data_IF_327853503735
#
_entry.id   IF_327853503735
#
_cell.length_a   1.000
_cell.length_b   1.000
_cell.length_c   1.000
_cell.angle_alpha   90.00
_cell.angle_beta   90.00
_cell.angle_gamma   90.00
#
_symmetry.space_group_name_H-M   'P 1'
#
loop_
_entity.id
_entity.type
_entity.pdbx_description
1 polymer ?
#
# COMPACT_ATOMS: atom_id res chain seq x y z
N UNK A 1 -25.23 3.18 -15.13
CA UNK A 1 -25.68 2.08 -14.23
C UNK A 1 -25.11 0.48 -15.34
N UNK A 2 -25.07 0.64 -16.02
CA UNK A 2 -23.76 -0.30 -17.39
C UNK A 2 -22.62 0.04 -16.19
N UNK A 3 -21.70 0.88 -16.35
CA UNK A 3 -20.81 1.23 -16.04
C UNK A 3 -20.21 0.83 -14.65
N UNK A 4 -21.31 0.88 -13.51
CA UNK A 4 -21.22 0.73 -12.51
C UNK A 4 -21.30 -1.33 -12.38
N UNK A 5 -21.61 -1.69 -12.94
CA UNK A 5 -21.46 -3.28 -13.00
C UNK A 5 -20.40 -4.04 -13.65
N UNK A 6 -19.34 -2.99 -14.31
CA UNK A 6 -18.09 -3.43 -14.62
C UNK A 6 -17.00 -2.75 -13.25
N UNK A 7 -17.55 -2.76 -12.67
CA UNK A 7 -16.88 -2.47 -11.08
C UNK A 7 -16.41 -3.76 -10.31
N UNK A 8 -15.43 -3.86 -10.16
CA UNK A 8 -14.77 -5.17 -9.04
C UNK A 8 -16.38 -4.59 -7.88
N UNK A 9 -16.65 -6.08 -6.92
CA UNK A 9 -17.45 -6.07 -5.95
C UNK A 9 -17.24 -5.73 -4.56
N UNK A 10 -16.20 -5.12 -4.43
CA UNK A 10 -15.63 -4.50 -3.32
C UNK A 10 -16.03 -2.74 -3.38
N UNK A 11 -16.28 -2.27 -5.17
CA UNK A 11 -16.54 -1.12 -5.12
C UNK A 11 -18.37 -0.71 -5.62
N UNK A 12 -18.75 -2.03 -6.30
CA UNK A 12 -19.41 -2.06 -6.77
C UNK A 12 -21.12 -2.21 -5.87
N UNK A 13 -20.87 -3.27 -4.74
CA UNK A 13 -21.99 -3.50 -4.18
C UNK A 13 -22.15 -2.36 -3.14
N UNK A 14 -21.45 -1.79 -2.89
CA UNK A 14 -21.43 -0.22 -1.64
C UNK A 14 -22.36 0.74 -2.53
N UNK A 15 -21.19 1.12 -3.62
CA UNK A 15 -22.22 1.93 -4.36
C UNK A 15 -23.80 1.90 -4.65
N UNK A 16 -23.80 0.62 -5.21
CA UNK A 16 -24.92 -0.01 -5.61
C UNK A 16 -25.94 0.15 -4.01
N UNK A 17 -25.81 -0.31 -3.30
CA UNK A 17 -26.27 -0.72 -1.96
C UNK A 17 -26.80 1.09 -1.85
N UNK A 18 -25.80 2.46 -1.79
CA UNK A 18 -26.01 3.76 -1.39
C UNK A 18 -27.11 4.08 -2.58
N UNK A 19 -26.84 3.63 -3.56
CA UNK A 19 -27.91 4.08 -4.36
C UNK A 19 -29.43 3.71 -4.59
N UNK A 20 -29.59 2.54 -4.49
CA UNK A 20 -30.72 1.69 -3.88
C UNK A 20 -31.54 2.44 -2.08
N UNK A 21 -30.79 2.89 -1.38
CA UNK A 21 -31.05 3.80 -0.02
C UNK A 21 -31.62 4.71 -0.39
N UNK A 22 -30.57 5.67 -1.34
CA UNK A 22 -31.39 7.00 -1.95
C UNK A 22 -32.73 7.37 -2.79
N UNK A 23 -33.01 6.28 -3.35
CA UNK A 23 -34.07 5.66 -4.51
C UNK A 23 -35.53 5.45 -3.43
N UNK A 24 -35.05 4.42 -2.17
CA UNK A 24 -36.17 4.12 -1.09
C UNK A 24 -36.49 5.45 -0.87
N UNK A 25 -35.36 6.22 -0.30
CA UNK A 25 -36.01 7.15 0.27
C UNK A 25 -36.21 8.83 -0.34
N UNK A 26 -36.02 8.92 -1.76
CA UNK A 26 -36.44 9.49 -2.87
C UNK A 26 -38.19 9.32 -2.57
N UNK A 27 -38.42 8.00 -3.05
CA UNK A 27 -39.76 7.15 -3.10
C UNK A 27 -41.07 7.95 -1.94
N UNK A 28 -39.68 7.29 -0.56
CA UNK A 28 -40.51 7.82 0.72
C UNK A 28 -41.06 9.78 0.58
N UNK A 29 -40.10 10.22 0.35
CA UNK A 29 -39.76 11.67 -0.34
C UNK A 29 -41.31 12.46 -0.54
N UNK A 30 -41.27 11.24 -2.24
CA UNK A 30 -42.43 11.61 -3.08
C UNK A 30 -43.80 11.68 -2.68
N UNK A 31 -44.01 10.00 -1.86
CA UNK A 31 -45.32 9.75 -1.48
C UNK A 31 -45.26 10.73 -0.24
N UNK A 32 -44.58 11.71 0.42
CA UNK A 32 -44.46 12.92 1.44
C UNK A 32 -45.15 14.07 0.76
N UNK A 33 -45.52 14.23 -0.73
CA UNK A 33 -45.70 15.24 -1.39
C UNK A 33 -44.37 16.12 -1.41
N UNK A 34 -43.13 15.63 -1.05
CA UNK A 34 -41.56 16.80 -1.09
C UNK A 34 -41.02 16.03 -2.66
N UNK A 35 -40.35 16.83 -3.29
CA UNK A 35 -39.70 17.13 -4.08
C UNK A 35 -38.20 16.67 -3.82
N UNK A 36 -37.70 15.57 -4.19
CA UNK A 36 -36.52 15.12 -3.87
C UNK A 36 -35.92 15.09 -4.99
N UNK A 37 -34.25 15.17 -5.03
CA UNK A 37 -33.71 14.72 -6.42
C UNK A 37 -32.53 14.13 -6.04
N UNK A 38 -32.13 12.98 -5.00
CA UNK A 38 -31.10 13.13 -4.40
C UNK A 38 -30.51 11.42 -5.15
N UNK A 39 -31.16 11.12 -5.76
CA UNK A 39 -30.76 9.87 -6.17
C UNK A 39 -30.26 9.77 -7.88
N UNK A 40 -31.14 11.22 -8.30
CA UNK A 40 -30.61 11.37 -10.06
C UNK A 40 -29.45 12.19 -9.83
N UNK A 41 -29.42 12.76 -9.07
CA UNK A 41 -28.08 14.24 -8.11
C UNK A 41 -26.66 12.98 -7.94
N UNK A 42 -26.57 12.01 -7.53
CA UNK A 42 -25.87 10.75 -7.05
C UNK A 42 -25.41 10.41 -8.11
N UNK A 43 -26.64 9.50 -8.88
CA UNK A 43 -26.61 8.98 -10.48
C UNK A 43 -25.33 10.09 -11.41
N UNK A 44 -25.81 11.05 -11.94
CA UNK A 44 -25.60 12.05 -12.84
C UNK A 44 -24.45 12.93 -12.18
N UNK A 45 -24.00 13.31 -10.75
CA UNK A 45 -23.19 13.88 -11.04
C UNK A 45 -21.92 13.47 -9.45
N UNK A 46 -22.26 12.74 -8.39
CA UNK A 46 -21.37 12.00 -8.00
C UNK A 46 -20.65 10.80 -8.05
N UNK A 47 -21.50 9.70 -8.68
CA UNK A 47 -20.89 8.86 -9.24
C UNK A 47 -20.20 9.26 -10.71
N UNK A 48 -20.28 9.89 -11.34
CA UNK A 48 -19.62 10.55 -12.40
C UNK A 48 -17.68 10.82 -12.03
N UNK A 49 -17.92 11.33 -10.81
CA UNK A 49 -16.80 12.18 -10.21
C UNK A 49 -15.93 10.96 -9.36
N UNK A 50 -16.96 9.67 -8.95
CA UNK A 50 -15.81 8.57 -8.41
C UNK A 50 -15.81 7.66 -9.64
N UNK A 51 -16.07 8.02 -10.41
CA UNK A 51 -15.46 6.79 -12.01
C UNK A 51 -13.84 7.76 -12.05
N UNK A 52 -14.43 9.08 -12.85
CA UNK A 52 -12.79 10.00 -13.05
C UNK A 52 -11.86 10.02 -12.28
N UNK A 53 -12.45 9.72 -10.76
CA UNK A 53 -11.28 9.57 -9.63
C UNK A 53 -11.02 8.13 -9.91
N UNK A 54 -11.25 7.16 -9.50
CA UNK A 54 -10.97 5.80 -9.69
C UNK A 54 -9.89 6.00 -11.22
N UNK A 55 -10.51 6.40 -12.56
CA UNK A 55 -9.91 6.20 -14.01
C UNK A 55 -8.24 6.60 -13.42
N UNK A 56 -8.33 8.01 -12.48
CA UNK A 56 -6.93 8.88 -12.30
C UNK A 56 -6.04 7.72 -11.26
N UNK A 57 -6.84 7.09 -10.47
CA UNK A 57 -6.08 6.15 -9.64
C UNK A 57 -5.30 5.04 -9.84
N UNK A 58 -6.29 4.26 -11.09
CA UNK A 58 -5.60 3.18 -11.68
C UNK A 58 -4.77 4.21 -12.65
N UNK A 59 -4.46 4.84 -13.05
CA UNK A 59 -3.67 5.40 -14.18
C UNK A 59 -2.43 5.35 -13.13
N UNK A 60 -2.30 6.00 -12.02
CA UNK A 60 -1.17 6.15 -11.66
C UNK A 60 -0.67 4.62 -11.53
N UNK A 61 -1.15 3.77 -10.96
CA UNK A 61 -1.16 2.20 -10.61
C UNK A 61 -0.20 1.78 -11.53
N UNK A 62 -1.04 1.62 -12.65
CA UNK A 62 -1.16 0.85 -14.30
C UNK A 62 -0.27 2.22 -15.56
N UNK A 63 1.29 2.17 -14.72
CA UNK A 63 2.12 2.66 -15.79
C UNK A 63 2.08 1.80 -16.78
N UNK A 64 2.70 2.82 -18.19
CA UNK A 64 3.30 1.82 -19.69
C UNK A 64 4.42 0.92 -18.96
N UNK A 65 4.80 0.85 -18.49
CA UNK A 65 6.16 -0.01 -18.03
C UNK A 65 5.34 -0.85 -17.11
N UNK A 66 4.63 -1.07 -16.01
CA UNK A 66 4.07 -1.82 -15.61
C UNK A 66 3.19 -2.27 -16.86
N UNK A 67 2.18 -2.32 -17.44
CA UNK A 67 1.45 -2.64 -18.51
C UNK A 67 1.83 -3.69 -19.54
N UNK A 68 3.77 -2.85 -19.99
CA UNK A 68 4.46 -4.10 -20.56
C UNK A 68 4.35 -5.17 -20.11
N UNK A 69 5.39 -5.12 -18.80
CA UNK A 69 5.86 -5.82 -17.79
C UNK A 69 4.55 -6.91 -17.88
N UNK A 70 3.61 -6.68 -17.67
CA UNK A 70 2.67 -7.85 -17.30
C UNK A 70 2.24 -8.15 -18.41
N UNK A 71 1.92 -8.09 -19.47
CA UNK A 71 1.82 -8.58 -20.49
C UNK A 71 2.86 -9.53 -21.52
N UNK A 72 3.92 -8.77 -21.25
CA UNK A 72 5.11 -9.35 -21.91
C UNK A 72 5.19 -10.63 -21.52
N UNK A 73 5.62 -10.64 -20.16
CA UNK A 73 5.90 -11.95 -19.54
C UNK A 73 4.53 -12.91 -18.83
N UNK A 74 3.76 -12.33 -19.33
CA UNK A 74 1.87 -13.55 -18.71
C UNK A 74 1.58 -13.17 -17.46
N UNK A 75 1.45 -11.80 -16.64
CA UNK A 75 1.59 -11.82 -15.92
C UNK A 75 0.09 -11.17 -15.47
N UNK A 76 -1.11 -11.81 -16.23
CA UNK A 76 -1.94 -10.57 -16.73
C UNK A 76 -2.49 -10.58 -15.13
N UNK A 77 -2.62 -10.96 -13.94
CA UNK A 77 -3.29 -10.91 -12.94
C UNK A 77 -2.84 -9.76 -12.16
N UNK A 78 -1.56 -9.19 -12.53
CA UNK A 78 -1.12 -7.67 -12.08
C UNK A 78 -1.70 -6.54 -12.32
N UNK A 79 -2.51 -6.60 -13.53
CA UNK A 79 -3.06 -5.69 -14.89
C UNK A 79 -4.83 -5.66 -13.44
N UNK A 80 -5.30 -6.09 -12.57
CA UNK A 80 -6.17 -6.49 -11.69
C UNK A 80 -5.77 -7.13 -10.25
N UNK A 81 -4.79 -6.90 -10.32
CA UNK A 81 -3.97 -7.28 -8.65
C UNK A 81 -5.20 -6.66 -7.61
N UNK A 82 -5.74 -5.09 -7.23
CA UNK A 82 -6.74 -4.84 -6.72
C UNK A 82 -7.61 -5.53 -6.00
N UNK A 83 -8.51 -6.58 -7.05
CA UNK A 83 -9.12 -7.38 -7.05
C UNK A 83 -8.82 -9.07 -6.51
N UNK A 84 -7.45 -9.53 -6.54
CA UNK A 84 -7.30 -10.63 -5.86
C UNK A 84 -7.48 -11.45 -4.46
N UNK A 85 -7.70 -11.98 -4.25
CA UNK A 85 -7.73 -12.53 -2.69
C UNK A 85 -6.20 -13.46 -2.88
N UNK A 86 -5.47 -13.98 -1.58
CA UNK A 86 -4.73 -14.03 -1.20
C UNK A 86 -4.29 -15.22 -1.82
N UNK A 87 -4.42 -16.52 -2.21
CA UNK A 87 -4.36 -17.68 -3.20
C UNK A 87 -3.75 -17.01 -4.48
N UNK A 88 -4.51 -16.26 -4.84
CA UNK A 88 -3.99 -15.57 -6.04
C UNK A 88 -2.81 -14.96 -5.89
N UNK A 89 -2.86 -14.03 -5.14
CA UNK A 89 -1.58 -13.27 -4.95
C UNK A 89 0.19 -14.21 -4.46
N UNK A 90 -0.64 -15.57 -3.70
CA UNK A 90 0.58 -16.39 -3.64
C UNK A 90 0.97 -17.06 -5.30
N UNK A 91 -0.13 -17.16 -5.78
CA UNK A 91 0.28 -18.03 -7.46
C UNK A 91 1.23 -16.83 -8.09
N UNK A 92 0.53 -15.81 -8.47
CA UNK A 92 1.43 -14.35 -9.30
C UNK A 92 2.76 -14.51 -8.24
N UNK A 93 2.97 -14.78 -7.16
CA UNK A 93 4.36 -14.05 -6.63
C UNK A 93 5.23 -15.47 -7.17
N UNK A 94 4.74 -16.33 -7.36
CA UNK A 94 5.39 -17.17 -7.79
C UNK A 94 5.90 -17.61 -9.19
N UNK A 95 5.21 -17.11 -9.84
CA UNK A 95 4.62 -16.81 -11.35
C UNK A 95 5.97 -15.83 -11.73
N UNK A 96 6.12 -14.77 -10.69
CA UNK A 96 6.63 -13.20 -11.07
C UNK A 96 8.21 -13.43 -10.48
N UNK A 97 8.59 -14.73 -9.45
CA UNK A 97 10.33 -15.31 -8.52
C UNK A 97 10.42 -15.61 -9.90
N UNK A 98 9.55 -16.73 -10.54
CA UNK A 98 10.17 -17.62 -11.34
C UNK A 98 10.63 -17.08 -12.97
N UNK A 99 9.84 -15.57 -13.21
CA UNK A 99 9.88 -14.75 -14.52
C UNK A 99 11.92 -14.25 -13.59
N UNK A 100 11.81 -13.56 -12.70
CA UNK A 100 12.75 -12.78 -12.20
C UNK A 100 13.82 -13.94 -12.31
N UNK A 101 13.65 -15.31 -11.97
CA UNK A 101 15.12 -16.16 -12.22
C UNK A 101 15.14 -16.72 -13.78
N UNK A 102 14.32 -16.76 -14.50
CA UNK A 102 14.43 -16.71 -16.49
C UNK A 102 15.29 -15.63 -16.56
N UNK A 103 14.95 -14.57 -15.66
CA UNK A 103 15.52 -13.09 -16.37
C UNK A 103 16.87 -13.00 -16.33
N UNK A 104 17.07 -13.65 -14.62
CA UNK A 104 18.24 -13.10 -14.34
C UNK A 104 19.75 -14.63 -14.61
N UNK A 105 18.75 -15.35 -14.92
CA UNK A 105 20.11 -16.50 -16.18
C UNK A 105 20.17 -16.30 -17.68
N UNK A 106 19.14 -16.11 -18.06
CA UNK A 106 19.80 -15.00 -19.60
C UNK A 106 20.22 -14.04 -19.15
N UNK A 107 20.39 -12.88 -18.53
CA UNK A 107 21.14 -11.99 -18.47
C UNK A 107 22.41 -12.24 -18.13
N UNK A 108 22.84 -13.33 -17.20
CA UNK A 108 24.13 -13.50 -16.97
C UNK A 108 24.42 -14.48 -17.88
N UNK A 109 24.17 -15.25 -18.85
CA UNK A 109 24.26 -15.96 -20.00
C UNK A 109 24.85 -15.03 -20.95
N UNK A 110 23.67 -13.81 -21.25
CA UNK A 110 24.14 -12.79 -22.45
C UNK A 110 24.83 -11.86 -21.85
N UNK A 111 25.63 -11.70 -21.00
CA UNK A 111 26.66 -10.59 -20.29
C UNK A 111 27.96 -11.53 -20.40
N UNK A 112 27.99 -13.27 -20.76
CA UNK A 112 29.68 -13.72 -21.23
C UNK A 112 29.94 -13.84 -19.88
N UNK A 113 28.96 -15.23 -18.91
CA UNK A 113 29.24 -15.89 -17.99
C UNK A 113 30.10 -17.10 -18.88
N UNK A 114 30.94 -17.27 -19.84
CA UNK A 114 32.28 -18.10 -20.34
C UNK A 114 33.11 -18.99 -19.14
N UNK A 115 32.50 -20.53 -19.33
CA UNK A 115 33.11 -21.54 -18.58
C UNK A 115 32.61 -21.65 -17.47
N UNK A 116 31.03 -21.47 -17.14
CA UNK A 116 30.63 -21.50 -16.23
C UNK A 116 30.94 -20.63 -14.95
N UNK A 117 31.72 -19.47 -14.91
CA UNK A 117 32.29 -18.69 -13.65
C UNK A 117 31.19 -17.41 -14.17
N UNK A 118 30.21 -17.32 -12.50
CA UNK A 118 29.37 -16.05 -12.77
C UNK A 118 30.16 -15.29 -12.12
N UNK A 119 30.92 -14.28 -12.59
CA UNK A 119 31.55 -13.26 -12.15
C UNK A 119 30.75 -11.79 -11.24
N UNK A 120 30.86 -11.19 -10.15
CA UNK A 120 30.79 -10.32 -9.51
C UNK A 120 30.31 -9.40 -10.29
N UNK A 121 31.21 -8.99 -11.53
CA UNK A 121 30.18 -7.75 -12.39
C UNK A 121 29.32 -8.17 -13.61
N UNK A 122 29.51 -9.50 -13.68
CA UNK A 122 27.78 -10.30 -14.98
C UNK A 122 27.35 -10.06 -13.74
N UNK A 123 27.12 -10.41 -12.72
CA UNK A 123 25.83 -10.88 -11.56
C UNK A 123 25.45 -9.06 -11.29
N UNK A 124 26.23 -8.49 -11.42
CA UNK A 124 25.51 -6.61 -10.86
C UNK A 124 25.02 -6.19 -11.61
N UNK A 125 25.42 -6.42 -13.38
CA UNK A 125 24.95 -6.15 -14.70
C UNK A 125 23.16 -6.67 -14.70
N UNK A 126 23.42 -8.13 -14.14
CA UNK A 126 22.35 -8.61 -14.46
C UNK A 126 21.32 -8.08 -13.28
N UNK A 127 21.44 -7.89 -12.15
CA UNK A 127 20.96 -7.21 -10.68
C UNK A 127 20.29 -6.23 -11.57
N UNK A 128 20.96 -5.13 -12.10
CA UNK A 128 20.83 -3.46 -12.31
C UNK A 128 19.44 -3.86 -13.09
N UNK A 129 19.50 -4.33 -14.04
CA UNK A 129 18.62 -4.73 -14.76
C UNK A 129 17.08 -5.27 -14.28
N UNK A 130 17.12 -6.50 -13.75
CA UNK A 130 16.68 -7.25 -12.81
C UNK A 130 15.58 -5.81 -12.06
N UNK A 131 16.51 -4.71 -11.10
CA UNK A 131 16.04 -4.00 -10.71
C UNK A 131 14.91 -2.83 -11.06
N UNK A 132 15.37 -2.25 -12.78
CA UNK A 132 14.29 -1.94 -13.14
C UNK A 132 13.41 -2.09 -13.40
N UNK A 133 13.39 -3.68 -13.67
CA UNK A 133 11.93 -4.36 -14.20
C UNK A 133 11.27 -4.39 -12.48
N UNK A 134 11.09 -4.40 -11.50
CA UNK A 134 11.22 -4.19 -10.11
C UNK A 134 10.50 -2.92 -9.81
N UNK A 135 11.33 -2.27 -10.38
CA UNK A 135 10.63 -0.72 -10.21
C UNK A 135 9.54 -0.54 -10.82
N UNK A 136 9.53 -1.33 -12.24
CA UNK A 136 8.29 -1.01 -13.00
C UNK A 136 7.28 -1.78 -12.27
N UNK A 137 7.57 -2.81 -12.03
CA UNK A 137 6.29 -3.06 -10.69
C UNK A 137 6.11 -2.46 -9.38
N UNK A 138 6.45 -1.34 -9.29
CA UNK A 138 6.21 -0.59 -8.19
C UNK A 138 6.83 -0.97 -6.63
N UNK A 139 7.73 -2.11 -6.92
CA UNK A 139 8.68 -2.90 -5.88
C UNK A 139 9.84 -2.52 -5.64
N UNK A 140 10.89 -1.74 -4.83
CA UNK A 140 11.75 -1.35 -4.40
C UNK A 140 12.74 -2.34 -4.52
N UNK A 141 13.91 -2.29 -4.90
CA UNK A 141 14.96 -3.39 -5.30
C UNK A 141 15.82 -3.78 -3.87
N UNK A 142 15.98 -4.95 -3.33
CA UNK A 142 16.53 -4.72 -2.12
C UNK A 142 18.43 -4.46 -2.49
N UNK A 143 18.96 -3.35 -1.57
CA UNK A 143 20.13 -2.88 -1.26
C UNK A 143 20.26 -1.66 -3.16
N UNK A 144 19.23 -1.17 -3.52
CA UNK A 144 18.85 -0.23 -4.66
C UNK A 144 20.24 0.47 -4.57
N UNK A 145 20.03 1.46 -3.66
CA UNK A 145 20.76 2.76 -3.70
C UNK A 145 22.73 2.13 -3.45
N UNK A 146 22.28 0.91 -2.96
CA UNK A 146 24.22 0.59 -2.74
C UNK A 146 24.48 -0.10 -3.78
N UNK A 147 23.53 -0.76 -5.07
CA UNK A 147 24.09 -1.62 -6.09
C UNK A 147 23.55 -1.02 -7.23
N UNK A 148 23.02 0.83 -7.64
CA UNK A 148 23.45 0.58 -8.66
C UNK A 148 24.18 1.85 -8.95
N UNK A 149 24.83 2.02 -10.19
CA UNK A 149 25.62 3.20 -10.32
C UNK A 149 25.01 4.24 -11.16
N UNK A 150 24.64 5.18 -10.20
CA UNK A 150 23.83 6.20 -10.59
C UNK A 150 25.06 7.27 -10.94
N UNK A 151 24.73 8.48 -11.71
CA UNK A 151 25.71 9.27 -12.29
C UNK A 151 26.36 10.34 -11.11
N UNK A 152 25.86 10.33 -10.08
CA UNK A 152 26.23 11.42 -8.94
C UNK A 152 27.25 10.40 -7.54
N UNK A 153 27.15 9.21 -7.89
CA UNK A 153 27.96 8.13 -6.91
C UNK A 153 29.15 8.45 -6.99
N UNK A 154 29.58 8.95 -5.10
CA UNK A 154 30.93 8.92 -5.28
C UNK A 154 31.65 7.56 -4.96
N UNK A 155 31.10 6.15 -4.71
CA UNK A 155 31.67 5.19 -3.90
C UNK A 155 30.96 4.28 -5.13
N UNK A 156 31.99 3.20 -5.27
CA UNK A 156 31.28 1.79 -6.15
C UNK A 156 30.63 1.33 -5.73
N UNK A 157 29.63 0.31 -6.23
CA UNK A 157 28.69 -0.79 -5.61
C UNK A 157 29.32 -1.72 -4.71
N UNK A 158 28.65 -1.93 -3.79
CA UNK A 158 29.17 -3.04 -2.95
C UNK A 158 28.93 -4.32 -3.09
N UNK A 159 29.49 -4.84 -3.73
CA UNK A 159 29.05 -6.01 -4.13
C UNK A 159 29.20 -7.45 -3.27
N UNK A 160 29.37 -7.65 -2.05
CA UNK A 160 28.97 -8.05 -0.51
C UNK A 160 27.33 -8.28 -0.37
N UNK A 161 26.45 -7.56 -0.96
CA UNK A 161 25.14 -7.17 -0.95
C UNK A 161 24.69 -7.91 -1.83
N UNK A 162 25.07 -8.08 -3.06
CA UNK A 162 24.28 -8.80 -4.39
C UNK A 162 24.32 -10.28 -4.31
N UNK A 163 24.86 -11.39 -3.59
CA UNK A 163 24.01 -12.60 -3.77
C UNK A 163 22.51 -12.78 -3.18
N UNK A 164 22.40 -11.76 -1.82
CA UNK A 164 21.34 -11.67 -1.09
C UNK A 164 20.27 -10.28 -1.78
N UNK A 165 20.67 -9.69 -2.48
CA UNK A 165 19.59 -8.91 -3.52
C UNK A 165 19.20 -10.01 -4.26
N UNK A 166 20.24 -10.32 -5.16
CA UNK A 166 19.52 -11.51 -6.28
C UNK A 166 18.72 -12.04 -5.60
N UNK A 167 18.95 -12.78 -4.45
CA UNK A 167 18.42 -14.24 -3.74
C UNK A 167 16.53 -13.75 -3.30
N UNK A 168 16.73 -12.56 -2.94
CA UNK A 168 15.28 -11.77 -2.98
C UNK A 168 14.40 -11.80 -4.09
N UNK A 169 15.04 -11.01 -5.06
CA UNK A 169 14.55 -10.54 -6.30
C UNK A 169 13.80 -12.25 -6.97
N UNK A 170 14.19 -13.11 -7.19
CA UNK A 170 13.61 -14.60 -7.46
C UNK A 170 13.32 -15.24 -6.09
N UNK A 171 13.28 -14.81 -5.06
CA UNK A 171 12.52 -15.23 -3.89
C UNK A 171 10.45 -14.91 -4.05
N UNK A 172 10.06 -16.26 -4.26
CA UNK A 172 8.00 -16.30 -4.42
C UNK A 172 7.56 -15.49 -2.93
N UNK A 173 8.36 -15.81 -1.91
CA UNK A 173 7.62 -15.09 -0.63
C UNK A 173 8.21 -13.41 -0.05
N UNK A 174 9.07 -13.32 -0.97
CA UNK A 174 9.91 -11.72 -1.05
C UNK A 174 8.36 -11.08 -1.87
N UNK A 175 8.04 -11.68 -3.16
CA UNK A 175 7.10 -11.64 -4.29
C UNK A 175 6.00 -11.05 -3.68
N UNK A 176 5.34 -11.76 -2.73
CA UNK A 176 3.80 -12.17 -2.21
C UNK A 176 4.07 -11.13 -1.63
N UNK A 177 4.71 -10.99 -0.21
CA UNK A 177 4.87 -9.64 0.54
C UNK A 177 4.47 -8.57 -0.15
N UNK A 178 5.56 -8.17 -1.31
CA UNK A 178 5.28 -6.83 -2.08
C UNK A 178 4.16 -6.63 -2.87
N UNK A 179 3.51 -7.76 -3.54
CA UNK A 179 2.74 -7.89 -3.91
C UNK A 179 1.58 -7.73 -3.33
N UNK A 180 1.33 -8.40 -2.28
CA UNK A 180 0.54 -8.10 -1.21
C UNK A 180 0.38 -6.66 -0.55
N UNK A 181 1.21 -5.93 -0.25
CA UNK A 181 1.02 -4.48 0.25
C UNK A 181 0.88 -4.09 -1.24
N UNK A 182 1.46 -3.96 -1.80
CA UNK A 182 0.64 -3.28 -3.17
C UNK A 182 -0.73 -3.39 -3.35
N UNK A 183 -0.90 -4.60 -3.64
CA UNK A 183 -2.66 -4.65 -3.66
C UNK A 183 -3.49 -4.34 -2.82
N UNK A 184 -3.00 -4.31 -1.85
CA UNK A 184 -3.68 -3.46 -0.16
C UNK A 184 -3.60 -2.14 -0.27
N UNK A 185 -2.70 -1.18 -0.56
CA UNK A 185 -2.30 0.29 -1.22
C UNK A 185 -3.13 0.80 -2.02
N UNK A 186 -3.11 -0.02 -3.38
CA UNK A 186 -3.95 -0.01 -4.01
C UNK A 186 -5.35 0.20 -4.67
N UNK A 187 -5.96 -0.91 -3.81
CA UNK A 187 -7.23 -1.25 -3.12
C UNK A 187 -8.04 -0.31 -1.71
N UNK A 188 -6.98 0.23 -1.32
CA UNK A 188 -7.23 1.51 -0.28
C UNK A 188 -7.63 2.56 -1.00
N UNK A 189 -6.64 2.72 -1.91
CA UNK A 189 -6.86 4.26 -3.01
C UNK A 189 -7.97 4.59 -3.48
N UNK A 190 -8.39 3.48 -4.33
CA UNK A 190 -9.84 2.82 -4.57
C UNK A 190 -10.50 3.14 -4.05
N UNK A 191 -10.90 2.74 -2.89
CA UNK A 191 -11.87 3.27 -1.86
C UNK A 191 -11.99 3.84 -1.34
N UNK A 192 -10.53 4.96 -1.17
CA UNK A 192 -10.73 6.65 -0.87
C UNK A 192 -11.33 7.26 -2.08
N UNK A 193 -10.79 6.56 -3.24
CA UNK A 193 -11.34 7.68 -4.93
C UNK A 193 -13.23 7.20 -4.83
N UNK A 194 -13.65 6.29 -4.50
CA UNK A 194 -14.95 6.14 -4.37
C UNK A 194 -15.31 6.72 -2.78
N UNK A 195 -15.15 7.31 -2.28
CA UNK A 195 -15.76 7.62 -1.16
C UNK A 195 -15.94 7.25 0.08
N UNK A 196 -15.84 5.41 -0.27
CA UNK A 196 -15.73 4.69 1.29
C UNK A 196 -15.47 4.62 2.31
N UNK A 197 -14.24 6.00 2.11
CA UNK A 197 -13.25 6.18 3.29
C UNK A 197 -13.95 7.35 3.85
N UNK A 198 -14.77 7.54 4.35
CA UNK A 198 -14.90 8.75 5.04
C UNK A 198 -15.13 9.12 6.38
N UNK A 199 -15.15 10.08 6.90
CA UNK A 199 -15.91 10.16 8.90
C UNK A 199 -17.06 9.73 8.74
N UNK A 200 -18.23 9.83 7.94
CA UNK A 200 -19.69 9.04 7.99
C UNK A 200 -19.51 7.66 8.39
N UNK A 201 -18.17 7.10 7.20
CA UNK A 201 -18.50 5.06 6.51
C UNK A 201 -16.85 4.81 7.46
N UNK A 202 -16.20 5.08 7.19
CA UNK A 202 -14.75 4.43 8.26
C UNK A 202 -13.80 6.05 8.20
N UNK A 203 -13.50 6.72 9.08
CA UNK A 203 -12.53 7.91 8.92
C UNK A 203 -11.02 7.35 8.86
N UNK A 204 -10.72 6.48 8.91
CA UNK A 204 -9.33 5.91 8.74
C UNK A 204 -9.04 5.22 7.66
N UNK A 205 -9.36 4.29 7.37
CA UNK A 205 -9.11 2.92 6.93
C UNK A 205 -10.66 2.13 5.96
N UNK A 206 -10.65 2.11 4.60
CA UNK A 206 -11.73 1.01 4.95
C UNK A 206 -12.22 -0.07 5.62
N UNK A 207 -13.70 -0.20 5.77
CA UNK A 207 -14.08 -1.67 6.12
C UNK A 207 -13.09 -2.96 5.67
N UNK A 208 -13.12 -2.88 4.64
CA UNK A 208 -11.91 -4.06 4.42
C UNK A 208 -11.25 -4.40 4.82
N UNK A 209 -9.99 -3.27 4.67
CA UNK A 209 -8.79 -3.45 5.29
C UNK A 209 -9.04 -3.53 7.15
N UNK A 210 -9.71 -3.10 7.54
CA UNK A 210 -9.62 -3.03 8.42
C UNK A 210 -10.45 -4.40 9.45
N UNK A 211 -11.27 -5.35 8.17
CA UNK A 211 -11.57 -6.29 8.47
C UNK A 211 -10.56 -7.52 8.46
N UNK A 212 -9.62 -7.30 7.47
CA UNK A 212 -8.54 -7.92 7.02
C UNK A 212 -7.55 -7.82 8.02
N UNK A 213 -7.24 -6.64 8.91
CA UNK A 213 -5.92 -6.76 9.73
C UNK A 213 -6.64 -7.30 11.23
N UNK A 214 -8.28 -7.51 11.22
CA UNK A 214 -8.71 -7.75 12.91
C UNK A 214 -8.29 -9.29 12.55
N UNK A 215 -8.72 -9.77 11.56
CA UNK A 215 -8.39 -11.13 10.84
C UNK A 215 -6.98 -11.69 11.09
N UNK A 216 -5.95 -10.70 10.47
CA UNK A 216 -4.53 -11.22 10.79
C UNK A 216 -4.41 -11.48 12.43
N UNK A 217 -4.46 -9.93 13.18
CA UNK A 217 -4.78 -9.82 14.66
C UNK A 217 -5.38 -11.33 15.13
N UNK A 218 -6.00 -11.83 15.01
CA UNK A 218 -6.85 -13.12 15.17
C UNK A 218 -6.53 -14.50 15.04
N UNK A 219 -5.42 -14.49 14.04
CA UNK A 219 -4.89 -15.78 13.37
C UNK A 219 -3.51 -15.67 13.87
N UNK A 220 -3.06 -14.51 14.26
CA UNK A 220 -1.68 -14.26 15.48
C UNK A 220 -1.79 -14.74 16.80
N UNK A 221 -2.96 -14.14 17.19
CA UNK A 221 -2.95 -14.53 18.58
C UNK A 221 -3.30 -15.91 18.87
N UNK A 222 -4.35 -16.72 17.79
CA UNK A 222 -4.74 -18.17 18.15
C UNK A 222 -3.49 -18.52 17.91
N UNK A 223 -2.40 -18.35 16.88
CA UNK A 223 -0.91 -19.14 16.88
C UNK A 223 -0.32 -18.84 18.08
N UNK A 224 -0.46 -17.40 18.44
CA UNK A 224 0.60 -17.66 20.13
C UNK A 224 -0.16 -18.41 21.40
N UNK A 225 -1.44 -18.36 21.65
CA UNK A 225 -1.89 -19.69 22.63
C UNK A 225 -1.70 -20.78 22.51
N UNK A 226 -1.55 -21.54 21.22
CA UNK A 226 -1.23 -22.73 20.90
C UNK A 226 -0.15 -22.97 20.98
N UNK A 227 0.99 -22.38 21.30
CA UNK A 227 2.25 -22.90 21.67
C UNK A 227 3.02 -22.19 22.89
N UNK A 228 3.83 -23.27 23.60
CA UNK A 228 4.44 -23.09 24.68
C UNK A 228 5.70 -22.78 24.69
N UNK A 229 6.76 -22.43 25.00
CA UNK A 229 8.04 -22.40 24.79
C UNK A 229 8.66 -23.38 26.40
N UNK A 230 9.83 -24.18 25.93
CA UNK A 230 10.30 -25.14 27.02
C UNK A 230 12.04 -24.73 26.89
N UNK A 231 12.54 -24.79 27.54
CA UNK A 231 13.78 -24.64 28.00
C UNK A 231 14.38 -26.00 28.14
N UNK A 232 15.62 -25.78 28.06
CA UNK A 232 17.13 -27.24 28.38
C UNK A 232 16.90 -28.03 30.11
N UNK A 233 15.73 -27.17 30.63
CA UNK A 233 15.99 -27.15 32.33
C UNK A 233 14.49 -27.73 32.32
N UNK A 234 13.47 -27.93 31.36
CA UNK A 234 12.29 -28.58 31.57
C UNK A 234 10.90 -27.15 32.16
N UNK A 235 11.69 -25.70 32.18
CA UNK A 235 10.40 -24.89 32.45
C UNK A 235 9.99 -24.56 31.10
N UNK A 236 8.45 -24.50 30.92
CA UNK A 236 7.44 -24.26 30.75
C UNK A 236 6.96 -22.50 30.36
N UNK A 237 6.82 -21.68 29.49
CA UNK A 237 6.02 -20.43 29.51
C UNK A 237 5.02 -20.52 28.13
N UNK A 238 4.20 -20.13 28.46
CA UNK A 238 3.26 -19.54 27.05
C UNK A 238 4.22 -18.51 26.40
N UNK A 239 3.71 -19.22 25.10
CA UNK A 239 4.48 -18.27 23.86
C UNK A 239 3.84 -17.34 23.97
N UNK A 240 1.86 -16.76 23.69
CA UNK A 240 1.67 -15.79 24.17
C UNK A 240 2.60 -14.47 25.19
N UNK A 241 2.61 -14.96 26.30
CA UNK A 241 3.49 -14.13 27.63
C UNK A 241 5.20 -13.31 26.89
N UNK A 242 5.55 -14.49 26.01
CA UNK A 242 7.07 -13.65 25.89
C UNK A 242 7.01 -12.79 24.61
N UNK A 243 5.68 -13.12 23.88
CA UNK A 243 5.86 -12.45 22.50
C UNK A 243 5.02 -11.35 22.97
N UNK A 244 4.18 -11.01 24.15
CA UNK A 244 4.45 -9.03 24.52
C UNK A 244 4.92 -9.10 25.24
N UNK A 245 6.03 -9.77 26.01
CA UNK A 245 6.79 -8.77 26.66
C UNK A 245 8.14 -8.25 26.01
N UNK A 246 7.80 -8.30 24.88
CA UNK A 246 9.14 -8.32 23.66
C UNK A 246 9.05 -6.28 23.82
N UNK A 247 10.38 -6.17 23.21
CA UNK A 247 10.50 -4.75 22.57
C UNK A 247 9.51 -4.21 21.66
N UNK A 248 8.63 -5.37 20.98
CA UNK A 248 7.86 -5.31 19.92
C UNK A 248 6.32 -4.98 20.42
N UNK A 249 6.20 -5.18 21.25
CA UNK A 249 4.59 -5.05 21.85
C UNK A 249 4.47 -3.07 21.46
N UNK A 250 3.19 -2.31 20.68
CA UNK A 250 3.09 -1.20 21.40
C UNK A 250 2.76 -0.59 22.13
N UNK A 251 2.72 -1.34 23.68
CA UNK A 251 2.37 -0.50 24.92
C UNK A 251 4.39 -0.26 25.27
N UNK A 252 4.77 -0.91 25.05
CA UNK A 252 6.32 -0.93 26.01
C UNK A 252 6.94 0.21 24.38
N UNK A 253 6.62 0.33 23.17
CA UNK A 253 7.32 0.95 22.09
C UNK A 253 6.99 2.56 22.62
N UNK A 254 5.35 2.34 23.09
CA UNK A 254 5.01 3.62 23.35
C UNK A 254 5.77 4.33 24.78
N UNK A 255 5.82 3.62 25.53
CA UNK A 255 6.34 3.82 26.91
C UNK A 255 8.30 4.60 26.43
N UNK A 256 8.86 3.89 25.73
CA UNK A 256 10.12 4.27 25.24
C UNK A 256 10.51 5.03 24.32
N UNK A 257 8.95 5.36 23.44
CA UNK A 257 8.90 7.01 22.83
C UNK A 257 8.47 8.17 23.94
N UNK A 258 8.04 7.87 24.86
CA UNK A 258 7.40 8.42 25.56
C UNK A 258 8.27 8.94 26.43
N UNK A 259 9.47 7.96 27.03
CA UNK A 259 10.84 8.22 27.64
C UNK A 259 12.34 8.86 26.95
N UNK A 260 11.79 8.53 25.94
CA UNK A 260 12.78 9.48 24.93
C UNK A 260 12.62 11.29 24.42
N UNK A 261 11.17 10.66 24.66
CA UNK A 261 10.54 12.98 24.23
C UNK A 261 10.72 13.22 25.69
N UNK A 262 10.63 13.02 27.11
CA UNK A 262 11.00 13.63 27.78
C UNK A 262 12.37 13.82 27.86
N UNK A 263 13.32 12.99 27.63
CA UNK A 263 14.29 13.28 27.79
C UNK A 263 15.14 14.21 26.38
N UNK A 264 14.58 14.33 25.62
CA UNK A 264 14.43 15.66 24.35
C UNK A 264 14.12 17.09 24.99
N UNK A 265 12.77 16.98 25.55
CA UNK A 265 12.04 18.01 25.88
C UNK A 265 13.40 19.11 27.35
N UNK A 266 13.40 18.38 28.50
CA UNK A 266 14.61 18.11 29.28
C UNK A 266 16.01 19.18 28.63
N UNK A 267 16.66 18.18 27.42
CA UNK A 267 17.66 19.23 26.81
C UNK A 267 17.06 20.07 26.16
N UNK A 268 16.53 20.25 25.89
CA UNK A 268 15.68 21.67 24.51
C UNK A 268 15.49 22.90 26.10
N UNK A 269 14.45 22.54 26.97
CA UNK A 269 14.69 23.07 27.91
C UNK A 269 15.90 23.64 29.25
N UNK A 270 16.66 22.68 29.24
CA UNK A 270 18.06 22.83 29.73
C UNK A 270 18.62 24.19 28.94
N UNK A 271 18.84 24.19 27.45
CA UNK A 271 19.38 24.97 26.06
C UNK A 271 18.01 26.27 26.67
N UNK A 272 17.42 26.56 26.95
CA UNK A 272 16.33 27.80 26.76
C UNK A 272 15.13 27.29 25.54
N UNK A 273 15.23 26.60 25.27
CA UNK A 273 14.58 25.95 23.95
C UNK A 273 13.11 25.93 24.23
N UNK A 274 12.17 25.71 23.35
CA UNK A 274 10.82 24.90 23.66
C UNK A 274 10.83 24.14 22.90
N UNK A 275 10.48 22.94 23.65
CA UNK A 275 9.97 21.67 22.64
C UNK A 275 8.64 21.26 22.51
N UNK A 276 8.01 20.67 21.16
CA UNK A 276 6.85 20.99 20.60
C UNK A 276 6.81 19.42 20.42
N UNK A 277 5.63 18.43 20.64
CA UNK A 277 5.23 17.17 20.20
C UNK A 277 4.43 17.30 18.97
N UNK A 278 4.23 17.33 18.01
CA UNK A 278 3.45 17.14 16.86
C UNK A 278 3.04 16.05 16.04
N UNK A 279 1.42 16.25 15.52
CA UNK A 279 0.71 15.21 15.01
C UNK A 279 0.26 15.62 13.06
N UNK A 280 1.64 15.68 12.52
CA UNK A 280 0.66 16.43 11.17
C UNK A 280 0.15 15.92 10.42
N UNK A 281 -1.09 16.14 10.46
CA UNK A 281 -2.57 15.66 9.66
C UNK A 281 -2.69 16.34 8.23
N UNK A 282 -3.48 15.58 7.38
CA UNK A 282 -3.41 16.34 6.00
C UNK A 282 -4.79 17.44 6.81
N UNK A 283 -4.46 18.57 5.90
CA UNK A 283 -5.55 19.43 6.45
C UNK A 283 -6.87 19.67 6.19
N UNK A 284 -8.35 19.61 6.79
CA UNK A 284 -9.76 19.06 6.24
C UNK A 284 -9.52 19.81 4.81
N UNK A 285 -9.37 20.79 4.62
CA UNK A 285 -9.68 21.29 2.76
C UNK A 285 -9.06 20.84 1.94
N UNK A 286 -7.80 19.68 2.29
CA UNK A 286 -7.85 19.42 1.18
C UNK A 286 -8.35 17.62 0.86
N UNK A 287 -9.11 17.04 2.19
CA UNK A 287 -9.95 15.88 2.22
C UNK A 287 -11.31 16.00 1.17
N UNK A 288 -11.50 14.82 -0.11
CA UNK A 288 -12.46 14.75 -0.75
C UNK A 288 -13.51 14.70 -0.34
N UNK A 289 -13.64 14.10 0.90
CA UNK A 289 -14.97 14.35 2.20
C UNK A 289 -14.76 15.57 2.86
N UNK A 290 -15.87 16.49 2.65
CA UNK A 290 -16.12 17.62 3.81
C UNK A 290 -17.08 16.99 4.47
N UNK A 291 -17.07 17.67 5.92
CA UNK A 291 -18.32 17.13 7.32
C UNK A 291 -19.92 17.48 6.47
N UNK A 292 -19.99 18.95 6.19
CA UNK A 292 -21.02 19.39 5.73
C UNK A 292 -21.22 18.91 4.20
N UNK A 293 -22.29 18.07 3.84
CA UNK A 293 -22.52 17.63 2.30
C UNK A 293 -23.42 18.76 1.93
N UNK A 294 -23.33 19.83 2.00
CA UNK A 294 -24.00 21.23 1.20
C UNK A 294 -24.00 20.81 -0.33
N UNK A 295 -24.90 21.01 -0.45
CA UNK A 295 -24.76 21.29 -2.23
C UNK A 295 -24.11 21.76 -3.34
N UNK A 296 -23.07 22.87 -2.98
CA UNK A 296 -22.95 23.83 -3.23
C UNK A 296 -20.76 24.26 -2.96
N UNK A 297 -20.55 23.24 -2.36
CA UNK A 297 -18.82 23.72 -2.37
C UNK A 297 -18.59 22.68 -2.90
N UNK A 298 -18.16 22.35 -4.30
CA UNK A 298 -17.43 21.40 -5.10
C UNK A 298 -16.51 22.38 -5.77
N UNK A 299 -15.94 23.69 -5.68
CA UNK A 299 -15.74 24.90 -6.72
C UNK A 299 -14.10 25.01 -6.35
N UNK A 300 -13.52 23.94 -7.27
CA UNK A 300 -12.18 24.80 -7.77
C UNK A 300 -10.73 25.36 -6.87
N UNK A 301 -10.20 23.98 -5.91
CA UNK A 301 -9.28 24.62 -5.25
C UNK A 301 -7.92 23.21 -5.83
N UNK A 302 -7.96 22.49 -6.78
CA UNK A 302 -7.30 21.96 -6.79
C UNK A 302 -6.06 22.15 -7.79
N UNK A 303 -6.13 23.39 -8.51
CA UNK A 303 -4.78 23.96 -8.82
C UNK A 303 -4.00 25.27 -8.41
N UNK A 304 -3.46 25.05 -8.06
CA UNK A 304 -2.46 25.82 -7.54
C UNK A 304 -1.66 25.02 -5.66
N UNK A 305 -0.92 24.55 -6.21
CA UNK A 305 -0.15 24.05 -5.07
C UNK A 305 1.67 24.75 -5.92
N UNK A 306 1.64 26.38 -5.64
CA UNK A 306 2.85 27.15 -5.51
C UNK A 306 3.28 26.88 -4.12
N UNK A 307 4.31 26.44 -4.00
CA UNK A 307 5.14 26.46 -2.93
C UNK A 307 5.70 27.77 -2.48
N UNK A 308 4.82 28.20 -1.19
CA UNK A 308 4.87 29.64 -0.57
C UNK A 308 6.58 28.93 0.41
N UNK A 309 7.58 29.68 0.51
CA UNK A 309 8.26 29.86 1.21
C UNK A 309 8.18 30.65 2.12
N UNK A 310 8.09 30.01 3.20
CA UNK A 310 8.34 30.52 4.50
C UNK A 310 9.67 31.83 4.69
N UNK A 311 9.09 32.90 4.77
CA UNK A 311 9.82 34.36 5.31
C UNK A 311 10.68 33.82 6.48
N UNK A 312 12.43 33.97 6.09
CA UNK A 312 13.44 33.73 7.32
C UNK A 312 13.10 34.95 8.28
#
# INVERSE_FOLDING_TARGET
MASLRLLPSYLRDPLIRHLSFLRKKQEADRRKGKKSWQAERYARGTLRKIFERLDRTDHRWLTPGYRSLAGRERLDDLLYLPQLNKHQIQTLATMTAAMFSSTFEKLCDGFGATDGELTMDVTLKAYQMLARMALHLHAMPPHYDALTTDKDRRNEPDTELLPGAVLRLTCAEWWKRKLWLLRCEWREEQLRAACLVSRKTSPYLSQDALSEFRAQREKTRDFLKSFMLENEDGFTIDLETVYYAGVSNPVHRKAEMMATMKGLELLAEARGDRAVFLTVTCPSKYHATTEKRSSESQMERGHHARLQRLPG
#
